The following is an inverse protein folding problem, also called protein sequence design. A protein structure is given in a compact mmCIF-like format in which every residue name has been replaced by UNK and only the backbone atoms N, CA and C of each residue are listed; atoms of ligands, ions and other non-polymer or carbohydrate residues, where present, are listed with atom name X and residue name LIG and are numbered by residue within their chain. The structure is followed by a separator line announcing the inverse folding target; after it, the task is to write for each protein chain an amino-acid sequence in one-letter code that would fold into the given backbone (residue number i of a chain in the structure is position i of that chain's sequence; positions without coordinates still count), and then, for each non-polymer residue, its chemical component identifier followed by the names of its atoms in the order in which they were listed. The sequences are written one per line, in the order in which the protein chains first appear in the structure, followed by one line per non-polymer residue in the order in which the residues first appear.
data_IF_442318568621
#
_entry.id   IF_442318568621
#
_cell.length_a   1.000
_cell.length_b   1.000
_cell.length_c   1.000
_cell.angle_alpha   90.00
_cell.angle_beta   90.00
_cell.angle_gamma   90.00
#
_symmetry.space_group_name_H-M   'P 1'
#
loop_
_entity.id
_entity.type
_entity.pdbx_description
1 polymer ?
#
# COMPACT_ATOMS: atom_id res chain seq x y z
N UNK A 1 16.76 5.93 -7.57
CA UNK A 1 17.92 5.54 -7.55
C UNK A 1 17.60 3.97 -8.48
N UNK A 2 16.48 3.29 -8.05
CA UNK A 2 15.96 1.90 -7.92
C UNK A 2 16.47 0.77 -7.14
N UNK A 3 17.32 1.52 -6.10
CA UNK A 3 18.03 0.79 -5.30
C UNK A 3 17.27 0.77 -3.69
N UNK A 4 17.03 1.65 -3.94
CA UNK A 4 16.23 2.29 -2.14
C UNK A 4 14.59 1.73 -2.80
N UNK A 5 13.94 1.18 -2.16
CA UNK A 5 12.74 1.04 -1.60
C UNK A 5 11.84 1.26 -0.67
N UNK A 6 10.91 2.23 -0.42
CA UNK A 6 10.48 3.23 0.36
C UNK A 6 8.61 2.23 1.45
N UNK A 7 8.75 2.32 2.09
CA UNK A 7 7.36 2.18 2.95
C UNK A 7 6.19 3.59 3.50
N UNK A 8 6.81 4.72 3.05
CA UNK A 8 6.21 6.17 2.89
C UNK A 8 4.99 6.31 2.26
N UNK A 9 3.79 6.73 2.81
CA UNK A 9 2.43 6.56 2.30
C UNK A 9 2.37 8.44 2.31
N UNK A 10 2.28 8.53 0.75
CA UNK A 10 1.27 9.99 0.47
C UNK A 10 0.32 10.22 -0.05
N UNK A 11 -0.55 11.17 -0.10
CA UNK A 11 -2.08 11.51 -0.17
C UNK A 11 -1.75 12.70 -0.67
N UNK A 12 -2.66 12.81 -1.84
CA UNK A 12 -2.87 14.37 -2.53
C UNK A 12 -4.43 15.11 -2.51
N UNK A 13 -4.60 15.90 -1.77
CA UNK A 13 -5.72 16.62 -2.51
C UNK A 13 -5.71 17.15 -3.53
N UNK A 14 -6.31 16.77 -5.10
CA UNK A 14 -6.54 17.35 -5.75
C UNK A 14 -7.90 18.72 -5.95
N UNK A 15 -7.60 18.96 -4.76
CA UNK A 15 -9.19 19.80 -4.91
C UNK A 15 -8.58 21.01 -4.11
N UNK A 16 -7.20 21.23 -3.12
CA UNK A 16 -6.85 22.01 -2.49
C UNK A 16 -6.25 22.92 -3.65
N UNK A 17 -6.17 24.26 -3.27
CA UNK A 17 -5.78 25.10 -4.10
C UNK A 17 -4.53 25.97 -3.59
N UNK A 18 -3.28 26.02 -3.36
CA UNK A 18 -2.65 24.41 -4.69
C UNK A 18 -2.93 23.22 -4.12
N UNK A 19 -2.98 22.26 -4.77
CA UNK A 19 -3.08 20.78 -4.21
C UNK A 19 -1.38 20.32 -3.50
N UNK A 20 -1.42 19.64 -2.20
CA UNK A 20 -0.02 19.58 -1.75
C UNK A 20 -0.42 18.00 -1.31
N UNK A 21 1.13 17.77 -1.17
CA UNK A 21 1.27 16.58 -0.66
C UNK A 21 1.32 16.31 0.19
N UNK A 22 0.69 15.70 1.10
CA UNK A 22 0.40 15.33 3.04
C UNK A 22 1.51 13.70 3.08
N UNK A 23 2.10 13.67 3.62
CA UNK A 23 2.64 12.37 4.45
C UNK A 23 1.75 12.23 5.70
N UNK A 24 1.72 10.15 5.31
CA UNK A 24 1.13 9.84 6.37
C UNK A 24 2.06 9.34 7.57
N UNK A 25 1.96 9.82 8.90
CA UNK A 25 2.84 8.80 10.10
C UNK A 25 3.12 7.96 10.09
N UNK A 26 1.44 7.04 9.68
CA UNK A 26 1.51 5.65 9.84
C UNK A 26 2.74 4.66 9.26
N UNK A 27 3.07 5.39 8.41
CA UNK A 27 4.35 4.42 7.77
C UNK A 27 5.84 4.76 8.31
N UNK A 28 5.60 4.81 9.74
CA UNK A 28 6.64 5.34 10.92
C UNK A 28 6.87 3.88 12.22
N UNK A 29 5.27 3.17 12.09
CA UNK A 29 5.38 2.74 13.04
C UNK A 29 5.56 0.91 12.61
N UNK A 30 5.75 0.18 13.42
CA UNK A 30 6.34 -0.64 13.54
C UNK A 30 5.24 -2.34 12.54
N UNK A 31 3.97 -1.58 12.70
CA UNK A 31 2.36 -2.44 11.96
C UNK A 31 2.53 -1.40 10.59
N UNK A 32 3.07 -1.51 9.88
CA UNK A 32 3.18 -0.87 8.20
C UNK A 32 3.50 -1.98 7.28
N UNK A 33 3.28 -2.39 6.13
CA UNK A 33 4.04 -2.95 4.79
C UNK A 33 5.81 -2.82 5.09
N UNK A 34 6.81 -3.59 5.24
CA UNK A 34 7.88 -3.18 4.38
C UNK A 34 8.05 -2.79 3.08
N UNK A 35 8.93 -2.10 3.15
CA UNK A 35 9.13 -1.32 1.84
C UNK A 35 9.69 -2.48 0.95
N UNK A 36 8.47 -1.42 -0.47
CA UNK A 36 8.48 -2.58 -1.74
C UNK A 36 8.27 -1.56 -3.13
N UNK A 37 8.50 -2.38 -3.80
CA UNK A 37 8.06 -1.55 -4.87
C UNK A 37 6.63 -2.81 -6.07
N UNK A 38 6.58 -1.91 -6.93
CA UNK A 38 5.78 -3.34 -7.92
C UNK A 38 4.73 -3.86 -7.50
N UNK A 39 4.24 -3.16 -6.48
CA UNK A 39 3.07 -3.62 -5.63
C UNK A 39 1.71 -3.48 -6.73
N UNK A 40 0.43 -4.55 -6.54
CA UNK A 40 -0.97 -4.06 -6.63
C UNK A 40 -1.49 -3.08 -5.80
N UNK A 41 -2.50 -1.99 -6.10
CA UNK A 41 -3.50 -1.06 -4.95
C UNK A 41 -4.53 -0.54 -5.33
N UNK A 42 -5.35 -1.22 -4.19
CA UNK A 42 -7.14 -0.35 -4.73
C UNK A 42 -7.58 0.34 -3.94
N UNK A 43 -8.06 1.70 -3.13
CA UNK A 43 -9.04 2.56 -2.44
C UNK A 43 -10.57 1.80 -3.03
N UNK A 44 -10.71 2.06 -1.74
CA UNK A 44 -13.13 1.74 -1.51
C UNK A 44 -13.00 3.29 -0.64
N UNK A 45 -13.47 3.57 -1.58
CA UNK A 45 -13.77 5.55 -1.43
C UNK A 45 -15.07 5.14 0.16
N UNK A 46 -16.15 4.16 0.14
CA UNK A 46 -17.00 4.44 1.40
C UNK A 46 -16.52 4.04 2.48
N UNK A 47 -15.46 3.52 2.39
CA UNK A 47 -14.81 2.65 3.38
C UNK A 47 -13.27 3.66 4.03
N UNK A 48 -12.83 4.38 2.77
CA UNK A 48 -11.66 5.14 3.23
C UNK A 48 -10.78 4.36 3.08
N UNK A 49 -10.70 2.89 2.36
CA UNK A 49 -9.60 2.05 2.94
C UNK A 49 -8.62 1.92 1.37
N UNK A 50 -7.38 2.50 1.41
CA UNK A 50 -6.13 1.64 0.58
C UNK A 50 -6.21 0.01 0.69
N UNK A 51 -5.97 -0.39 -0.20
CA UNK A 51 -5.65 -2.28 -0.03
C UNK A 51 -4.11 -2.05 -0.98
N UNK A 52 -3.33 -2.72 -0.64
CA UNK A 52 -1.86 -3.20 -1.22
C UNK A 52 -1.93 -4.49 -1.13
N UNK A 53 -1.56 -5.31 -2.76
CA UNK A 53 -1.06 -6.84 -2.77
C UNK A 53 0.15 -7.07 -2.95
N UNK A 54 1.11 -7.76 -2.69
CA UNK A 54 2.56 -8.13 -3.11
C UNK A 54 3.61 -7.01 -3.37
N UNK A 55 4.41 -7.04 -4.62
CA UNK A 55 5.43 -6.54 -4.89
C UNK A 55 6.64 -7.46 -4.83
N UNK A 56 7.88 -6.25 -4.58
CA UNK A 56 9.14 -6.64 -4.79
C UNK A 56 9.75 -5.94 -3.23
N UNK A 57 10.82 -7.03 -2.43
CA UNK A 57 11.10 -6.73 -1.80
C UNK A 57 12.30 -6.27 -1.83
N UNK A 58 13.30 -5.50 -1.13
CA UNK A 58 14.59 -5.30 -1.49
C UNK A 58 15.56 -6.25 -1.46
N UNK A 59 14.82 -7.60 -0.72
CA UNK A 59 16.06 -8.39 -1.35
C UNK A 59 15.73 -9.24 -2.87
N UNK A 60 14.69 -8.63 -3.16
CA UNK A 60 14.81 -9.46 -4.52
C UNK A 60 13.38 -10.97 -4.48
N UNK A 61 12.94 -10.55 -3.59
CA UNK A 61 11.56 -11.66 -3.16
C UNK A 61 10.47 -10.98 -3.88
N UNK A 62 9.72 -11.72 -4.62
CA UNK A 62 8.80 -11.62 -4.75
C UNK A 62 7.54 -11.03 -3.18
N UNK A 63 6.73 -10.73 -3.28
CA UNK A 63 5.54 -10.81 -1.87
C UNK A 63 4.26 -11.17 -2.62
N UNK A 64 3.75 -11.75 -1.22
CA UNK A 64 2.29 -12.65 -1.67
C UNK A 64 1.60 -11.98 -0.40
N UNK A 65 1.54 -10.82 0.31
CA UNK A 65 1.19 -10.55 1.86
C UNK A 65 -0.04 -9.49 1.26
N UNK A 66 -1.18 -9.45 2.31
CA UNK A 66 -2.34 -7.89 2.26
C UNK A 66 -2.27 -7.74 2.91
N UNK A 67 -2.30 -5.65 3.01
CA UNK A 67 -2.50 -4.74 3.96
C UNK A 67 -3.14 -4.31 3.32
N UNK A 68 -4.07 -3.28 4.28
CA UNK A 68 -4.84 -2.64 4.42
C UNK A 68 -4.46 -1.20 5.00
N UNK A 69 -4.64 0.23 4.64
CA UNK A 69 -4.75 0.99 5.18
C UNK A 69 -5.65 2.34 5.51
N UNK A 70 -5.94 2.59 6.58
CA UNK A 70 -7.37 2.92 6.92
C UNK A 70 -7.32 4.71 6.69
N UNK A 71 -8.08 5.29 6.19
CA UNK A 71 -7.78 6.87 6.23
C UNK A 71 -8.28 7.59 7.40
N UNK A 72 -8.91 7.19 8.17
CA UNK A 72 -9.95 7.82 9.31
C UNK A 72 -9.03 7.54 10.65
N UNK A 73 -8.16 6.98 10.43
CA UNK A 73 -7.29 6.60 12.00
C UNK A 73 -5.70 6.24 11.71
N UNK A 74 -5.52 6.84 9.58
CA UNK A 74 -4.10 6.47 9.91
C UNK A 74 -3.40 5.28 9.76
N UNK A 75 -3.91 3.92 10.10
CA UNK A 75 -3.60 2.65 10.33
C UNK A 75 -3.70 2.05 9.19
N UNK A 76 -1.85 0.91 9.54
CA UNK A 76 -2.49 -0.16 8.63
C UNK A 76 -2.46 -1.12 9.03
N UNK A 77 -2.88 -2.40 8.41
CA UNK A 77 -3.71 -3.55 9.34
C UNK A 77 -2.85 -5.02 8.18
N UNK A 78 -2.89 -6.02 8.84
CA UNK A 78 -1.88 -6.75 7.58
C UNK A 78 -3.10 -7.80 7.68
N UNK A 79 -3.67 -8.01 6.55
CA UNK A 79 -4.89 -8.80 6.58
C UNK A 79 -4.52 -10.36 5.79
N UNK A 80 -4.88 -12.00 7.26
CA UNK A 80 -4.78 -12.98 7.42
C UNK A 80 -6.17 -13.36 5.99
N UNK A 81 -5.43 -13.80 4.52
CA UNK A 81 -6.33 -14.36 3.86
C UNK A 81 -5.76 -15.74 4.08
N UNK A 82 -6.98 -16.66 4.34
CA UNK A 82 -7.19 -18.15 3.91
C UNK A 82 -6.49 -18.84 2.98
N UNK A 83 -6.66 -18.20 1.98
CA UNK A 83 -5.89 -18.46 0.48
C UNK A 83 -5.55 -17.33 0.29
N UNK A 84 -3.34 -17.22 0.20
CA UNK A 84 -3.17 -15.82 -0.82
C UNK A 84 -2.72 -16.75 -1.85
N UNK A 85 -2.77 -15.84 -3.26
CA UNK A 85 -2.11 -15.93 -4.31
C UNK A 85 -0.99 -16.36 -4.15
N UNK A 86 -0.16 -16.49 -5.05
CA UNK A 86 1.42 -16.65 -5.66
C UNK A 86 1.94 -15.67 -5.38
N UNK A 87 2.99 -15.58 -5.17
CA UNK A 87 3.94 -14.25 -4.39
C UNK A 87 4.40 -13.43 -6.11
N UNK A 88 3.65 -12.05 -5.97
CA UNK A 88 4.16 -11.42 -7.68
C UNK A 88 4.44 -9.86 -7.73
N UNK A 89 4.70 -9.59 -8.36
CA UNK A 89 4.94 -8.10 -9.07
C UNK A 89 4.68 -8.08 -10.08
N UNK A 90 4.22 -6.49 -10.72
CA UNK A 90 4.36 -6.07 -11.78
C UNK A 90 2.64 -6.72 -12.35
N UNK A 91 1.86 -7.09 -11.23
CA UNK A 91 0.39 -7.37 -12.17
C UNK A 91 -0.33 -6.31 -12.10
N UNK A 92 -1.77 -6.85 -13.04
CA UNK A 92 -2.47 -5.79 -12.61
C UNK A 92 -3.73 -6.33 -11.61
N UNK A 93 -3.96 -5.34 -10.88
CA UNK A 93 -4.86 -5.08 -9.82
C UNK A 93 -6.18 -3.97 -9.82
N UNK A 94 -7.59 -4.34 -10.14
CA UNK A 94 -8.19 -4.07 -9.85
C UNK A 94 -9.96 -4.14 -8.69
N UNK A 95 -10.62 -3.15 -8.39
CA UNK A 95 -11.07 -3.13 -7.47
C UNK A 95 -12.68 -4.13 -8.33
N UNK A 96 -13.76 -4.85 -8.17
CA UNK A 96 -14.89 -5.32 -8.25
C UNK A 96 -15.66 -4.99 -7.56
N UNK A 97 -16.91 -4.55 -8.10
CA UNK A 97 -17.89 -4.16 -7.14
C UNK A 97 -19.29 -4.67 -7.64
#
# INVERSE_FOLDING_TARGET
DGRTFFSSLYSIDINEKPPRWKEHSSSLSSSCPMPRAAHGGVSIEDTSTLFIFGGLSRSGQALNDTWSWCASNEQWTEILCRSLPRSRLDFAYCLVE
#
